data_IF_651745036392
#
_entry.id   IF_651745036392
#
_cell.length_a   1.000
_cell.length_b   1.000
_cell.length_c   1.000
_cell.angle_alpha   90.00
_cell.angle_beta   90.00
_cell.angle_gamma   90.00
#
_symmetry.space_group_name_H-M   'P 1'
#
loop_
_entity.id
_entity.type
_entity.pdbx_description
1 polymer ?
#
# COMPACT_ATOMS: atom_id res chain seq x y z
N UNK A 1 0.16 -23.57 -33.65
CA UNK A 1 0.59 -22.10 -32.67
C UNK A 1 -0.49 -21.93 -31.68
N UNK A 2 -0.76 -22.44 -30.93
CA UNK A 2 -1.35 -22.51 -29.62
C UNK A 2 -0.96 -21.71 -28.95
N UNK A 3 -1.60 -19.93 -28.51
CA UNK A 3 -1.35 -19.20 -27.70
C UNK A 3 -2.43 -19.69 -27.04
N UNK A 4 -1.38 -20.16 -25.89
CA UNK A 4 -1.96 -20.82 -24.38
C UNK A 4 -2.13 -19.30 -23.01
N UNK A 5 -3.43 -18.83 -23.33
CA UNK A 5 -3.81 -17.78 -22.68
C UNK A 5 -3.83 -18.36 -21.13
N UNK A 6 -2.42 -18.05 -20.57
CA UNK A 6 -2.58 -18.30 -18.62
C UNK A 6 -3.68 -17.75 -18.38
N UNK A 7 -3.87 -18.23 -17.02
CA UNK A 7 -5.32 -18.11 -16.57
C UNK A 7 -4.48 -16.74 -15.62
N UNK A 8 -5.46 -15.44 -15.73
CA UNK A 8 -5.19 -14.28 -14.59
C UNK A 8 -5.00 -14.92 -13.51
N UNK A 9 -3.59 -14.93 -12.53
CA UNK A 9 -3.49 -15.20 -11.27
C UNK A 9 -4.08 -13.75 -10.62
N UNK A 10 -4.78 -13.84 -9.25
CA UNK A 10 -5.43 -12.82 -8.13
C UNK A 10 -4.33 -12.26 -8.07
N UNK A 11 -4.65 -10.84 -7.66
CA UNK A 11 -3.69 -10.35 -7.08
C UNK A 11 -2.70 -10.17 -5.57
N UNK A 12 -1.45 -10.14 -6.22
CA UNK A 12 -0.24 -10.57 -4.43
C UNK A 12 -0.57 -9.34 -3.50
N UNK A 13 -0.61 -9.76 -2.53
CA UNK A 13 -0.85 -9.10 -1.22
C UNK A 13 1.00 -9.32 -0.86
N UNK A 14 1.37 -8.80 -0.99
CA UNK A 14 3.10 -8.36 -0.72
C UNK A 14 2.86 -7.44 0.51
N UNK A 15 1.76 -7.06 0.93
CA UNK A 15 1.33 -5.68 1.75
C UNK A 15 1.50 -5.79 2.80
N UNK A 16 2.54 -5.23 3.71
CA UNK A 16 2.63 -5.19 5.24
C UNK A 16 0.94 -4.57 6.23
N UNK A 17 -0.04 -5.44 6.70
CA UNK A 17 -0.14 -4.84 7.50
C UNK A 17 -0.51 -4.50 9.10
N UNK A 18 -0.77 -3.38 9.24
CA UNK A 18 -1.04 -3.41 10.80
C UNK A 18 -2.24 -3.77 11.46
N UNK A 19 -2.65 -4.08 12.83
CA UNK A 19 -3.75 -4.53 13.35
C UNK A 19 -4.67 -3.68 13.55
N UNK A 20 -5.88 -3.42 13.29
CA UNK A 20 -7.06 -2.33 13.86
C UNK A 20 -7.52 -1.88 14.95
N UNK A 21 -7.08 -1.13 15.31
CA UNK A 21 -8.56 -0.52 16.56
C UNK A 21 -9.69 0.38 16.10
N UNK A 22 -10.38 -0.40 17.08
CA UNK A 22 -12.15 -0.09 16.52
C UNK A 22 -12.39 1.00 17.52
N UNK A 23 -13.53 2.14 17.49
CA UNK A 23 -14.33 2.73 17.78
C UNK A 23 -14.94 3.98 16.53
N UNK A 24 -16.19 4.29 16.68
CA UNK A 24 -17.22 4.29 17.29
C UNK A 24 -18.46 4.93 16.53
N UNK A 25 -20.05 4.69 16.76
CA UNK A 25 -21.27 5.40 15.95
C UNK A 25 -21.14 6.65 15.42
N UNK A 26 -21.95 6.54 14.49
CA UNK A 26 -22.93 7.77 14.02
C UNK A 26 -24.14 8.12 14.55
N UNK A 27 -24.72 9.29 14.79
CA UNK A 27 -26.59 9.48 14.85
C UNK A 27 -27.12 10.28 13.72
N UNK A 28 -27.89 10.08 13.51
CA UNK A 28 -28.66 10.40 12.56
C UNK A 28 -29.61 12.07 12.79
N UNK A 29 -29.34 12.80 11.97
CA UNK A 29 -30.38 13.87 12.90
C UNK A 29 -31.58 14.00 11.89
N UNK A 30 -32.77 14.53 12.66
CA UNK A 30 -34.28 14.10 11.88
C UNK A 30 -35.08 15.01 11.31
N UNK A 31 -35.86 14.48 10.06
CA UNK A 31 -36.57 15.56 9.07
C UNK A 31 -37.41 16.92 9.41
N UNK A 32 -36.70 17.68 8.34
CA UNK A 32 -37.91 18.76 8.69
C UNK A 32 -39.14 18.66 8.32
N UNK A 33 -40.32 19.81 8.90
CA UNK A 33 -42.02 19.64 8.52
C UNK A 33 -42.41 19.80 7.17
N UNK A 34 -43.29 20.42 6.59
CA UNK A 34 -43.96 20.85 5.33
C UNK A 34 -44.47 21.91 5.47
N UNK A 35 -43.91 22.91 4.56
CA UNK A 35 -44.47 24.58 4.08
C UNK A 35 -45.79 24.31 3.33
N UNK A 36 -46.48 25.55 3.14
CA UNK A 36 -47.45 25.91 2.59
C UNK A 36 -47.30 26.35 1.20
N UNK A 37 -47.98 26.15 0.06
CA UNK A 37 -47.79 26.28 -1.68
C UNK A 37 -47.90 27.85 -2.13
N UNK A 38 -47.79 29.27 -0.97
CA UNK A 38 -48.02 30.06 -1.78
C UNK A 38 -46.83 31.10 -1.53
N UNK A 39 -46.10 30.89 -0.34
CA UNK A 39 -44.41 30.98 -0.25
C UNK A 39 -43.20 30.31 -1.56
N UNK A 40 -44.27 29.44 -2.07
CA UNK A 40 -42.89 28.57 -3.32
C UNK A 40 -42.56 29.79 -4.34
N UNK A 41 -43.38 30.91 -4.56
CA UNK A 41 -43.48 31.89 -6.29
C UNK A 41 -42.21 32.77 -5.87
N UNK A 42 -42.00 33.31 -4.70
CA UNK A 42 -41.17 34.46 -4.25
C UNK A 42 -40.10 33.48 -4.26
N UNK A 43 -39.95 32.24 -3.33
CA UNK A 43 -39.08 31.54 -3.06
C UNK A 43 -38.31 31.24 -4.35
N UNK A 44 -39.16 31.07 -5.35
CA UNK A 44 -38.17 30.47 -6.16
C UNK A 44 -37.29 31.35 -7.11
N UNK A 45 -37.63 32.70 -7.30
CA UNK A 45 -36.43 33.59 -7.48
C UNK A 45 -35.50 33.78 -6.94
N UNK A 46 -35.52 33.86 -5.26
CA UNK A 46 -34.52 34.27 -4.45
C UNK A 46 -33.83 32.89 -4.27
N UNK A 47 -34.20 31.71 -4.43
CA UNK A 47 -33.15 30.52 -4.27
C UNK A 47 -33.17 30.38 -5.62
N UNK A 48 -33.19 30.78 -6.91
CA UNK A 48 -32.47 30.68 -8.57
C UNK A 48 -31.08 31.65 -8.21
N UNK A 49 -31.08 32.88 -7.57
CA UNK A 49 -30.30 33.60 -7.05
C UNK A 49 -29.05 33.06 -6.18
N UNK A 50 -29.70 32.49 -5.17
CA UNK A 50 -29.23 31.75 -3.95
C UNK A 50 -28.11 30.54 -4.70
N UNK A 51 -28.84 29.68 -5.13
CA UNK A 51 -28.55 28.52 -6.21
C UNK A 51 -27.56 28.57 -7.26
N UNK A 52 -27.46 29.76 -7.42
CA UNK A 52 -26.34 30.59 -8.66
C UNK A 52 -25.01 30.62 -7.79
N UNK A 53 -25.07 31.51 -6.84
CA UNK A 53 -24.11 32.07 -6.02
C UNK A 53 -23.75 30.42 -5.55
N UNK A 54 -24.52 29.74 -4.55
CA UNK A 54 -23.36 28.35 -3.76
C UNK A 54 -23.10 27.50 -5.13
N UNK A 55 -23.57 27.59 -6.57
CA UNK A 55 -22.67 26.68 -7.73
C UNK A 55 -21.38 27.83 -7.84
N UNK A 56 -21.10 28.74 -7.15
CA UNK A 56 -19.99 29.63 -7.79
C UNK A 56 -18.83 29.33 -6.08
N UNK A 57 -19.62 28.55 -4.94
CA UNK A 57 -18.61 28.51 -3.86
C UNK A 57 -18.47 26.54 -3.68
N UNK A 58 -19.23 26.19 -5.11
CA UNK A 58 -19.13 24.27 -4.75
C UNK A 58 -17.54 24.30 -4.85
N UNK A 59 -16.65 23.70 -3.73
CA UNK A 59 -15.23 23.47 -3.76
C UNK A 59 -15.13 22.28 -4.99
N UNK A 60 -13.92 23.01 -6.15
CA UNK A 60 -13.81 21.93 -7.34
C UNK A 60 -13.66 20.70 -6.69
N UNK A 61 -14.51 19.77 -7.04
CA UNK A 61 -14.29 18.04 -6.39
C UNK A 61 -12.62 18.24 -7.28
N UNK A 62 -11.68 18.06 -5.70
CA UNK A 62 -10.34 17.61 -6.38
C UNK A 62 -10.39 16.58 -7.32
N UNK A 63 -9.52 17.03 -8.71
CA UNK A 63 -9.97 15.92 -9.03
C UNK A 63 -9.02 14.85 -8.93
N UNK A 64 -9.91 13.68 -9.21
CA UNK A 64 -9.53 12.22 -8.66
C UNK A 64 -8.12 11.79 -9.03
N UNK A 65 -7.03 11.89 -8.48
CA UNK A 65 -5.41 11.79 -8.80
C UNK A 65 -5.38 10.72 -9.53
N UNK A 66 -5.50 10.66 -11.12
CA UNK A 66 -5.35 9.56 -11.48
C UNK A 66 -4.40 8.22 -10.82
N UNK A 67 -4.66 7.23 -11.43
CA UNK A 67 -4.40 6.11 -10.20
C UNK A 67 -3.16 5.86 -10.86
N UNK A 68 -1.71 6.12 -9.53
CA UNK A 68 -0.61 5.68 -9.66
C UNK A 68 0.13 6.83 -9.64
N UNK A 69 -0.13 8.16 -9.11
CA UNK A 69 0.86 9.49 -8.69
C UNK A 69 0.58 9.50 -7.21
N UNK A 70 1.64 8.39 -6.38
CA UNK A 70 1.77 8.71 -4.87
C UNK A 70 2.48 10.00 -5.49
N UNK A 71 2.77 11.17 -4.36
CA UNK A 71 3.47 12.06 -4.25
C UNK A 71 5.14 11.88 -3.92
N UNK A 72 5.88 12.52 -4.30
CA UNK A 72 7.10 12.38 -4.26
C UNK A 72 7.68 13.37 -3.21
N UNK A 73 7.59 14.18 -1.84
CA UNK A 73 7.74 14.88 -1.03
C UNK A 73 8.93 14.43 -0.53
N UNK A 74 9.73 13.52 -0.15
CA UNK A 74 11.23 12.86 0.43
C UNK A 74 11.44 11.41 -0.07
N UNK A 75 11.74 11.02 -0.93
CA UNK A 75 12.55 9.89 -0.97
C UNK A 75 13.16 9.31 0.11
N UNK A 76 13.57 7.83 0.26
CA UNK A 76 14.32 7.40 1.31
C UNK A 76 16.00 8.22 0.64
N UNK A 77 16.55 8.05 1.73
CA UNK A 77 18.31 8.69 0.83
C UNK A 77 18.90 7.49 0.63
N UNK A 78 19.23 7.84 -0.26
CA UNK A 78 20.20 6.48 -1.70
C UNK A 78 21.21 5.70 -0.29
N UNK A 79 21.84 6.67 0.82
CA UNK A 79 22.18 6.12 1.43
C UNK A 79 22.00 5.05 2.45
N UNK A 80 20.59 5.57 3.22
CA UNK A 80 19.68 4.39 3.74
C UNK A 80 19.64 3.01 2.70
N UNK A 81 18.86 3.20 1.26
CA UNK A 81 18.57 2.19 0.73
C UNK A 81 20.15 0.94 1.06
N UNK A 82 21.29 1.70 -0.08
CA UNK A 82 22.15 1.39 0.17
C UNK A 82 23.08 0.27 1.62
N UNK A 83 22.48 0.92 2.60
CA UNK A 83 22.41 0.62 4.10
C UNK A 83 21.62 -0.73 4.09
N UNK A 84 20.35 -0.55 3.94
CA UNK A 84 19.45 -1.67 3.80
C UNK A 84 20.16 -2.97 3.02
N UNK A 85 20.35 -2.48 1.88
CA UNK A 85 20.64 -3.66 0.98
C UNK A 85 21.89 -4.56 1.40
N UNK A 86 23.14 -3.55 1.46
CA UNK A 86 24.24 -4.00 1.92
C UNK A 86 23.79 -5.35 3.40
N UNK A 87 23.40 -4.80 3.92
CA UNK A 87 22.57 -5.54 5.71
C UNK A 87 21.92 -6.90 5.08
N UNK A 88 20.92 -6.69 3.94
CA UNK A 88 20.27 -7.97 3.21
C UNK A 88 21.84 -8.72 2.68
N UNK A 89 22.01 -8.46 1.82
CA UNK A 89 23.55 -9.08 1.36
C UNK A 89 24.20 -10.32 2.13
N UNK A 90 24.58 -9.16 3.61
CA UNK A 90 25.56 -10.04 4.70
C UNK A 90 24.23 -10.95 5.39
N UNK A 91 23.16 -10.59 5.36
CA UNK A 91 22.59 -11.81 6.02
C UNK A 91 22.17 -12.97 5.46
N UNK A 92 21.98 -13.01 3.96
CA UNK A 92 21.52 -13.75 3.41
C UNK A 92 22.27 -14.62 2.48
N UNK A 93 23.49 -13.92 1.87
CA UNK A 93 24.57 -14.42 1.04
C UNK A 93 23.93 -14.04 -0.28
N UNK A 94 22.82 -13.15 -0.89
CA UNK A 94 22.46 -13.23 -2.23
C UNK A 94 23.10 -11.91 -2.75
N UNK A 95 23.30 -12.39 -3.85
CA UNK A 95 23.85 -11.14 -4.91
C UNK A 95 23.23 -9.49 -4.74
N UNK A 96 23.68 -8.84 -4.69
CA UNK A 96 23.40 -7.80 -4.50
C UNK A 96 23.82 -6.34 -5.00
N UNK A 97 24.49 -6.83 -5.77
CA UNK A 97 25.17 -6.28 -7.19
C UNK A 97 24.55 -5.10 -8.00
N UNK A 98 23.09 -6.16 -8.31
CA UNK A 98 22.12 -5.47 -9.37
C UNK A 98 21.17 -4.49 -8.83
N UNK A 99 20.38 -4.89 -7.40
CA UNK A 99 19.85 -3.78 -6.96
C UNK A 99 20.62 -2.62 -6.02
N UNK A 100 22.30 -2.51 -5.90
CA UNK A 100 23.10 -1.96 -5.63
C UNK A 100 23.37 -0.85 -6.67
N UNK A 101 23.44 -1.30 -8.11
CA UNK A 101 23.79 -0.83 -9.15
C UNK A 101 22.89 0.20 -9.24
N UNK A 102 21.35 -0.32 -9.75
CA UNK A 102 19.98 0.06 -10.50
C UNK A 102 18.80 -0.22 -8.89
N UNK A 103 18.65 0.78 -7.85
CA UNK A 103 17.47 0.38 -6.71
C UNK A 103 16.64 0.61 -7.22
N UNK A 104 15.49 -0.56 -6.67
CA UNK A 104 13.76 0.24 -6.99
C UNK A 104 13.89 1.34 -6.60
N UNK A 105 12.53 1.99 -7.52
CA UNK A 105 11.64 2.94 -7.15
C UNK A 105 11.01 2.93 -6.20
N UNK A 106 11.53 4.34 -5.60
CA UNK A 106 10.41 4.61 -4.00
C UNK A 106 9.57 5.85 -4.30
N UNK A 107 8.12 5.48 -3.98
CA UNK A 107 6.94 6.46 -3.96
C UNK A 107 5.76 6.67 -2.65
N UNK A 108 5.32 8.06 -2.07
CA UNK A 108 5.19 8.03 -0.82
C UNK A 108 3.57 8.36 -1.06
N UNK A 109 2.49 7.22 -0.79
CA UNK A 109 1.11 7.03 -1.20
C UNK A 109 0.73 7.86 0.44
N UNK A 110 -0.86 8.29 0.15
CA UNK A 110 -1.58 8.84 1.58
C UNK A 110 -2.73 7.45 1.59
N UNK A 111 -2.97 7.09 2.54
CA UNK A 111 -4.31 6.53 2.97
C UNK A 111 -4.93 6.45 2.10
N UNK A 112 -6.20 5.82 1.05
CA UNK A 112 -7.00 6.05 0.67
C UNK A 112 -7.02 6.47 -1.18
N UNK A 113 -5.05 6.91 -1.26
CA UNK A 113 -4.93 6.85 -2.74
C UNK A 113 -5.33 5.56 -3.48
N UNK A 114 -4.92 5.35 -4.57
CA UNK A 114 -5.00 3.96 -5.52
C UNK A 114 -3.69 3.94 -6.06
N UNK A 115 -2.99 3.05 -6.25
CA UNK A 115 -1.70 2.48 -6.71
C UNK A 115 -2.18 0.98 -7.80
N UNK A 116 -1.50 1.26 -8.62
CA UNK A 116 -1.54 0.34 -9.94
C UNK A 116 -0.36 -0.59 -9.14
N UNK A 117 -0.79 -1.97 -9.05
CA UNK A 117 0.05 -2.95 -7.79
C UNK A 117 -0.18 -4.31 -9.36
N UNK A 118 0.79 -4.28 -9.81
CA UNK A 118 0.66 -5.84 -10.89
C UNK A 118 -0.50 -5.83 -11.61
N UNK A 119 -0.98 -4.90 -12.29
CA UNK A 119 -2.10 -4.33 -13.07
C UNK A 119 -3.00 -4.55 -12.72
N UNK A 120 -3.03 -4.23 -11.67
CA UNK A 120 -4.63 -4.07 -10.41
C UNK A 120 -4.49 -2.85 -9.92
N UNK A 121 -5.80 -2.66 -9.52
CA UNK A 121 -6.07 -1.23 -8.90
C UNK A 121 -6.13 -1.19 -7.14
N UNK A 122 -4.59 -1.16 -6.47
CA UNK A 122 -5.15 -1.20 -5.26
C UNK A 122 -5.16 0.51 -4.48
N UNK A 123 -6.34 0.21 -3.59
CA UNK A 123 -6.87 1.44 -2.79
C UNK A 123 -5.46 0.87 -1.16
N UNK A 124 -4.72 1.77 -0.49
CA UNK A 124 -4.08 1.93 0.21
C UNK A 124 -4.79 2.03 1.30
N UNK A 125 -4.89 1.04 2.40
CA UNK A 125 -5.85 0.63 3.62
C UNK A 125 -5.26 1.46 4.41
N UNK A 126 -5.82 2.10 6.05
CA UNK A 126 -5.03 1.84 7.09
C UNK A 126 -3.43 1.05 7.69
N UNK A 127 -4.25 -0.16 7.11
CA UNK A 127 -3.14 -1.18 7.63
C UNK A 127 -1.96 -1.23 6.25
N UNK A 128 -2.16 -1.04 5.51
CA UNK A 128 -0.76 -0.79 4.34
C UNK A 128 0.24 0.06 4.95
N UNK A 129 1.14 -0.55 5.38
CA UNK A 129 2.97 0.46 5.63
C UNK A 129 3.61 0.11 4.21
N UNK A 130 3.60 -0.94 3.41
CA UNK A 130 4.24 -0.55 2.14
C UNK A 130 3.96 -1.71 1.55
N UNK A 131 4.07 -1.94 -0.03
CA UNK A 131 4.05 -2.41 -0.88
C UNK A 131 4.72 -2.36 -1.95
N UNK A 132 5.52 -3.51 -2.87
CA UNK A 132 6.53 -3.69 -3.52
C UNK A 132 5.87 -4.57 -5.43
N UNK A 133 6.12 -3.69 -6.12
CA UNK A 133 5.53 -4.37 -7.45
C UNK A 133 6.67 -4.45 -7.99
N UNK A 134 6.79 -5.92 -8.37
CA UNK A 134 7.78 -6.93 -8.80
C UNK A 134 7.71 -6.01 -10.35
N UNK A 135 7.04 -6.16 -11.21
CA UNK A 135 6.73 -5.62 -12.11
C UNK A 135 7.54 -4.51 -12.82
N UNK A 136 7.39 -3.69 -11.96
CA UNK A 136 8.28 -2.08 -12.21
C UNK A 136 8.79 -1.80 -11.57
N UNK A 137 9.42 -2.84 -10.30
CA UNK A 137 10.33 -2.35 -9.48
C UNK A 137 10.17 -1.33 -8.79
N UNK A 138 8.97 -1.26 -8.22
CA UNK A 138 8.39 0.17 -7.32
C UNK A 138 8.08 -0.39 -6.31
N UNK A 139 8.73 0.19 -4.90
CA UNK A 139 8.18 0.12 -3.97
C UNK A 139 7.34 1.47 -3.58
N UNK A 140 6.04 1.20 -2.93
CA UNK A 140 5.12 2.23 -2.39
C UNK A 140 5.58 1.75 -0.43
N UNK A 141 5.86 3.29 -0.47
CA UNK A 141 5.27 3.32 1.21
C UNK A 141 4.36 4.12 1.69
N UNK A 142 3.67 3.98 2.57
CA UNK A 142 2.51 4.54 2.90
C UNK A 142 2.66 5.69 3.94
N UNK A 143 2.17 7.24 3.60
CA UNK A 143 2.34 8.16 5.32
C UNK A 143 1.31 8.12 6.01
N UNK A 144 1.91 8.72 7.48
CA UNK A 144 3.19 8.99 7.40
C UNK A 144 4.06 8.05 7.75
N UNK A 145 4.92 8.55 7.02
CA UNK A 145 6.40 7.51 7.11
C UNK A 145 7.76 8.45 7.42
N UNK A 146 8.51 7.84 8.62
CA UNK A 146 9.74 8.63 8.69
C UNK A 146 11.14 7.95 8.91
N UNK A 147 12.13 8.11 8.16
CA UNK A 147 13.37 7.49 8.64
C UNK A 147 14.08 7.50 9.76
N UNK A 148 13.84 8.74 10.64
CA UNK A 148 14.23 8.03 12.19
C UNK A 148 13.38 7.31 12.88
N UNK A 149 12.31 6.42 11.98
CA UNK A 149 11.35 5.68 13.08
C UNK A 149 11.66 4.35 12.15
N UNK A 150 12.30 3.27 13.31
CA UNK A 150 12.76 1.96 12.55
C UNK A 150 12.00 0.87 12.37
N UNK A 151 10.57 1.21 12.85
CA UNK A 151 9.21 0.53 12.28
C UNK A 151 8.99 1.12 10.93
N UNK A 152 8.93 2.18 10.69
CA UNK A 152 8.79 2.92 9.15
C UNK A 152 10.04 2.55 8.72
N UNK A 153 11.37 2.49 8.64
CA UNK A 153 12.24 2.15 8.34
C UNK A 153 12.57 0.41 7.71
N UNK A 154 11.62 -0.34 8.72
CA UNK A 154 11.78 -2.02 8.36
C UNK A 154 10.81 -2.07 7.37
N UNK A 155 9.48 -1.22 7.42
CA UNK A 155 9.10 -1.72 6.02
C UNK A 155 9.48 -1.36 4.66
N UNK A 156 10.39 -0.35 4.72
CA UNK A 156 11.38 -0.14 3.36
C UNK A 156 12.22 -1.39 2.98
N UNK A 157 13.29 -2.19 4.76
CA UNK A 157 14.03 -2.91 4.49
C UNK A 157 13.12 -4.33 4.17
N UNK A 158 11.69 -4.76 4.35
CA UNK A 158 11.01 -5.58 3.80
C UNK A 158 10.59 -5.45 2.08
N UNK A 159 10.88 -4.67 1.77
CA UNK A 159 10.21 -4.72 0.06
C UNK A 159 11.59 -4.58 -0.19
N UNK A 160 12.86 -3.97 0.10
CA UNK A 160 13.87 -3.98 -0.22
C UNK A 160 14.44 -5.66 -0.60
N UNK A 161 14.14 -6.60 1.01
CA UNK A 161 14.08 -7.87 0.75
C UNK A 161 13.61 -8.74 -0.52
N UNK A 162 12.38 -8.18 -0.39
CA UNK A 162 11.68 -8.70 -1.65
C UNK A 162 12.28 -8.38 -3.28
N UNK A 163 12.85 -7.08 -3.31
CA UNK A 163 13.56 -6.87 -4.77
C UNK A 163 14.33 -8.14 -4.39
N UNK A 164 15.38 -8.09 -3.65
CA UNK A 164 16.62 -8.43 -3.97
C UNK A 164 16.37 -10.06 -4.05
N UNK A 165 15.12 -10.61 -3.37
CA UNK A 165 14.90 -11.94 -3.24
C UNK A 165 14.48 -12.74 -4.75
N UNK A 166 13.91 -11.78 -5.37
CA UNK A 166 12.60 -12.17 -6.10
C UNK A 166 13.90 -11.93 -7.82
N UNK A 167 14.83 -10.97 -7.47
CA UNK A 167 15.95 -11.85 -8.77
C UNK A 167 16.62 -12.72 -8.53
N UNK A 168 17.09 -12.75 -7.43
CA UNK A 168 18.11 -13.58 -6.87
C UNK A 168 17.70 -15.46 -7.16
N UNK A 169 16.54 -15.75 -6.95
CA UNK A 169 16.12 -16.98 -7.29
C UNK A 169 14.58 -17.16 -7.70
N UNK A 170 13.97 -18.28 -8.10
CA UNK A 170 12.61 -18.42 -8.02
C UNK A 170 11.88 -19.06 -6.95
N UNK A 171 10.23 -18.74 -6.72
CA UNK A 171 10.13 -19.53 -5.30
C UNK A 171 8.81 -20.09 -6.36
N UNK A 172 8.64 -21.15 -4.96
CA UNK A 172 7.34 -22.30 -5.10
C UNK A 172 5.96 -21.37 -5.47
N UNK A 173 5.99 -20.34 -5.03
CA UNK A 173 4.81 -19.76 -5.12
C UNK A 173 4.98 -18.31 -4.84
N UNK A 174 3.74 -17.39 -4.95
CA UNK A 174 4.15 -16.13 -4.42
C UNK A 174 4.03 -15.39 -3.05
N UNK A 175 3.56 -16.41 -2.63
CA UNK A 175 3.65 -16.12 -0.76
C UNK A 175 4.96 -16.80 -0.02
N UNK A 176 5.64 -17.62 -0.59
CA UNK A 176 6.78 -18.19 0.00
C UNK A 176 8.00 -16.95 0.39
N UNK A 177 8.36 -16.42 -0.71
CA UNK A 177 9.31 -15.41 -0.09
C UNK A 177 8.66 -14.63 1.20
N UNK A 178 7.60 -14.74 1.64
CA UNK A 178 7.02 -13.74 2.94
C UNK A 178 7.76 -14.55 3.98
N UNK A 179 8.08 -15.68 4.27
CA UNK A 179 8.49 -16.34 5.76
C UNK A 179 9.69 -15.47 5.84
N UNK A 180 10.67 -15.58 4.75
CA UNK A 180 11.76 -14.99 4.94
C UNK A 180 12.16 -13.96 4.96
N UNK A 181 11.00 -13.16 4.49
CA UNK A 181 11.11 -11.23 4.39
C UNK A 181 10.79 -11.50 5.76
N UNK A 182 9.95 -12.09 6.97
CA UNK A 182 9.36 -11.66 7.89
C UNK A 182 10.09 -12.00 8.87
N UNK A 183 10.98 -12.92 8.83
CA UNK A 183 12.37 -13.38 9.63
C UNK A 183 13.32 -12.70 9.26
N UNK A 184 13.82 -11.67 8.14
CA UNK A 184 14.69 -10.94 8.04
C UNK A 184 14.20 -9.67 8.90
N UNK A 185 13.52 -9.09 8.42
CA UNK A 185 12.92 -7.91 9.42
C UNK A 185 12.85 -8.16 10.85
N UNK A 186 11.95 -9.25 11.42
CA UNK A 186 12.08 -9.83 12.73
C UNK A 186 13.84 -9.25 13.46
N UNK A 187 14.82 -9.61 12.58
CA UNK A 187 16.00 -10.04 12.74
C UNK A 187 16.73 -8.82 13.00
N UNK A 188 16.32 -7.49 11.86
CA UNK A 188 16.64 -6.08 11.91
C UNK A 188 15.87 -5.34 13.08
N UNK A 189 15.15 -5.35 13.51
CA UNK A 189 14.22 -4.51 14.38
C UNK A 189 14.68 -5.22 15.40
N UNK A 190 14.73 -6.46 15.98
CA UNK A 190 16.07 -7.34 17.01
C UNK A 190 17.50 -6.82 17.00
N UNK A 191 17.72 -6.66 16.73
CA UNK A 191 19.56 -5.89 16.57
C UNK A 191 19.48 -4.68 17.49
N UNK A 192 18.12 -3.76 17.46
CA UNK A 192 17.79 -2.55 17.47
C UNK A 192 16.94 -2.52 18.79
N UNK A 193 16.55 -3.37 19.44
CA UNK A 193 16.10 -4.03 20.66
C UNK A 193 14.48 -3.45 20.68
N UNK A 194 13.79 -4.06 19.60
CA UNK A 194 12.74 -3.89 19.23
C UNK A 194 11.74 -5.04 18.50
N UNK A 195 10.52 -4.98 19.18
CA UNK A 195 9.45 -6.60 19.39
C UNK A 195 8.54 -5.87 18.42
N UNK A 196 8.83 -6.78 16.48
CA UNK A 196 8.25 -6.19 15.50
C UNK A 196 6.42 -6.15 16.35
N UNK A 197 6.30 -6.77 17.34
CA UNK A 197 4.19 -7.51 17.18
C UNK A 197 3.84 -8.23 16.59
N UNK A 198 4.65 -8.77 15.42
CA UNK A 198 4.16 -9.83 14.31
C UNK A 198 2.90 -10.77 14.76
N UNK A 199 1.86 -11.09 13.90
CA UNK A 199 1.05 -11.83 14.45
C UNK A 199 2.00 -13.40 13.68
N UNK A 200 2.41 -13.75 14.02
CA UNK A 200 3.00 -15.03 13.63
C UNK A 200 2.62 -16.13 12.98
N UNK A 201 1.36 -16.08 13.18
CA UNK A 201 0.20 -17.75 13.19
C UNK A 201 -0.27 -17.10 11.63
N UNK A 202 -0.91 -15.91 11.31
CA UNK A 202 -0.91 -14.86 9.90
C UNK A 202 -0.11 -15.05 9.24
N UNK A 203 1.48 -14.40 9.26
CA UNK A 203 2.63 -14.84 8.48
C UNK A 203 2.96 -16.06 7.44
N UNK A 204 2.55 -17.11 9.08
CA UNK A 204 2.90 -18.56 8.38
C UNK A 204 1.70 -18.81 7.50
N UNK A 205 0.44 -18.75 7.86
CA UNK A 205 -0.56 -18.91 6.64
C UNK A 205 -0.22 -18.21 5.74
N UNK A 206 -0.05 -16.90 5.25
CA UNK A 206 0.31 -16.09 4.22
C UNK A 206 1.40 -16.32 3.12
N UNK A 207 2.32 -17.29 3.85
CA UNK A 207 3.80 -17.61 3.75
C UNK A 207 3.63 -18.78 2.84
N UNK A 208 2.59 -19.63 3.25
CA UNK A 208 2.29 -20.82 2.58
C UNK A 208 1.75 -21.30 0.69
N UNK A 209 2.31 -22.05 0.33
CA UNK A 209 1.81 -22.06 -1.22
C UNK A 209 0.36 -22.39 -0.80
N UNK A 210 -0.68 -22.49 -2.05
CA UNK A 210 -1.50 -23.26 -2.41
C UNK A 210 -1.40 -24.81 -2.63
N UNK A 211 -2.23 -25.80 -1.46
CA UNK A 211 -2.13 -27.11 -1.57
C UNK A 211 -2.65 -27.68 -2.62
N UNK A 212 -4.44 -26.89 -3.08
CA UNK A 212 -5.08 -27.65 -3.89
C UNK A 212 -4.90 -27.25 -5.53
N UNK A 213 -4.75 -28.12 -6.21
CA UNK A 213 -5.23 -28.14 -7.40
C UNK A 213 -6.11 -28.97 -7.37
N UNK A 214 -7.19 -28.91 -7.34
CA UNK A 214 -8.67 -30.00 -7.58
C UNK A 214 -8.54 -30.34 -8.77
N UNK A 215 -8.83 -31.50 -9.40
CA UNK A 215 -8.47 -32.30 -10.46
C UNK A 215 -9.62 -31.78 -10.85
N UNK A 216 -9.86 -31.58 -12.49
CA UNK A 216 -11.24 -31.13 -13.02
C UNK A 216 -12.41 -32.35 -13.17
#
# INVERSE_FOLDING_TARGET
MAVLHKPLKPPLNCAIFSAPASTGGFHTPPLPPSYPLTQLVKRMLRTLAILICLMLYLPVPAGAQPPGDCADPAVPSAELIQELTRWIGAQTGYDITRTLADPPRVSFCDTGQTIIYEDQTLIVDPGLRAAYDLSDRHIYLVLPWDAANPKDVSALLHELIHDVQLINRDWPCVGAPEWQAYKLQETWLAERGIDPGFDWLHIYMYSRCPRDIHPD
#
